data_IF_171062629751
#
_entry.id   IF_171062629751
#
_cell.length_a   1.000
_cell.length_b   1.000
_cell.length_c   1.000
_cell.angle_alpha   90.00
_cell.angle_beta   90.00
_cell.angle_gamma   90.00
#
_symmetry.space_group_name_H-M   'P 1'
#
loop_
_entity.id
_entity.type
_entity.pdbx_description
1 polymer ?
#
# COMPACT_ATOMS: atom_id res chain seq x y z
N UNK A 1 10.36 -1.19 -2.95
CA UNK A 1 9.60 -0.06 -3.16
C UNK A 1 10.57 1.56 -3.12
N UNK A 2 10.28 2.13 -2.17
CA UNK A 2 10.81 3.51 -1.77
C UNK A 2 12.29 3.62 -1.56
N UNK A 3 12.74 2.78 -0.96
CA UNK A 3 14.25 3.13 -0.93
C UNK A 3 15.13 2.22 -2.31
N UNK A 4 14.42 1.42 -2.79
CA UNK A 4 15.09 0.96 -4.47
C UNK A 4 14.63 2.13 -5.42
N UNK A 5 13.36 2.69 -5.11
CA UNK A 5 13.02 4.22 -6.06
C UNK A 5 13.97 5.39 -5.36
N UNK A 6 14.32 5.32 -4.26
CA UNK A 6 15.05 6.95 -4.24
C UNK A 6 16.96 6.48 -4.56
N UNK A 7 17.19 4.52 -4.72
CA UNK A 7 18.74 4.99 -5.65
C UNK A 7 18.60 5.28 -6.97
N UNK A 8 17.37 4.88 -7.40
CA UNK A 8 17.52 4.30 -8.92
C UNK A 8 17.01 6.32 -9.36
N UNK A 9 16.82 7.04 -8.75
CA UNK A 9 15.95 7.94 -9.09
C UNK A 9 17.54 9.14 -8.70
N UNK A 10 18.28 8.98 -7.77
CA UNK A 10 19.30 9.58 -7.20
C UNK A 10 20.25 9.30 -8.84
N UNK A 11 20.66 8.37 -9.19
CA UNK A 11 21.50 7.56 -10.54
C UNK A 11 20.91 8.23 -11.22
N UNK A 12 19.75 7.84 -11.78
CA UNK A 12 18.75 8.96 -13.35
C UNK A 12 19.05 10.42 -12.84
N UNK A 13 18.81 11.19 -11.70
CA UNK A 13 18.93 12.81 -11.66
C UNK A 13 20.53 13.02 -12.57
N UNK A 14 21.59 11.95 -11.96
CA UNK A 14 22.98 12.55 -12.29
C UNK A 14 23.27 12.32 -13.90
N UNK A 15 22.20 11.30 -14.53
CA UNK A 15 22.39 11.12 -15.62
C UNK A 15 21.99 12.10 -16.54
N UNK A 16 22.64 12.65 -18.03
CA UNK A 16 21.51 13.76 -19.05
C UNK A 16 20.66 12.93 -19.86
N UNK A 17 20.37 11.41 -18.99
CA UNK A 17 19.53 10.97 -20.00
C UNK A 17 17.95 11.18 -19.73
N UNK A 18 17.46 11.64 -21.08
CA UNK A 18 16.18 12.36 -21.23
C UNK A 18 15.31 13.39 -20.63
N UNK A 19 16.50 14.14 -20.20
CA UNK A 19 16.41 15.57 -20.01
C UNK A 19 17.05 16.14 -18.28
N UNK A 20 17.96 14.70 -17.80
CA UNK A 20 18.10 15.12 -16.26
C UNK A 20 17.20 14.11 -15.64
N UNK A 21 16.43 15.62 -14.98
CA UNK A 21 15.55 15.23 -13.82
C UNK A 21 14.00 14.90 -14.14
N UNK A 22 13.56 14.98 -15.05
CA UNK A 22 12.49 14.73 -15.89
C UNK A 22 12.17 13.60 -16.16
N UNK A 23 13.06 12.81 -16.35
CA UNK A 23 13.42 10.79 -16.94
C UNK A 23 12.61 10.37 -15.87
N UNK A 24 12.46 10.66 -14.46
CA UNK A 24 12.55 9.97 -12.93
C UNK A 24 11.03 9.56 -13.59
N UNK A 25 9.72 11.13 -13.57
CA UNK A 25 8.56 10.59 -14.20
C UNK A 25 8.20 10.12 -14.83
N UNK A 26 9.03 9.81 -15.98
CA UNK A 26 8.79 8.79 -17.52
C UNK A 26 8.72 7.88 -16.88
N UNK A 27 9.91 7.45 -16.20
CA UNK A 27 10.27 5.85 -16.03
C UNK A 27 9.53 5.43 -15.31
N UNK A 28 9.24 5.66 -13.90
CA UNK A 28 8.50 5.64 -12.98
C UNK A 28 6.85 5.67 -12.99
N UNK A 29 6.76 6.65 -14.29
CA UNK A 29 4.75 7.02 -14.71
C UNK A 29 4.91 5.42 -15.96
N UNK A 30 5.54 5.51 -16.29
CA UNK A 30 5.26 4.19 -17.44
C UNK A 30 5.39 2.70 -16.46
N UNK A 31 6.40 2.58 -15.45
CA UNK A 31 6.38 1.08 -14.84
C UNK A 31 5.33 1.25 -14.18
N UNK A 32 4.50 2.38 -13.25
CA UNK A 32 3.48 2.18 -13.38
C UNK A 32 2.30 1.90 -13.69
N UNK A 33 2.08 2.21 -15.11
CA UNK A 33 1.09 1.69 -16.32
C UNK A 33 1.09 0.42 -16.76
N UNK A 34 2.54 0.22 -16.49
CA UNK A 34 2.58 -1.77 -17.30
C UNK A 34 2.23 -2.09 -15.85
N UNK A 35 2.23 -1.84 -14.55
CA UNK A 35 2.08 -2.75 -13.57
C UNK A 35 0.45 -2.90 -13.19
N UNK A 36 -0.17 -1.50 -13.36
CA UNK A 36 -1.63 -1.35 -13.28
C UNK A 36 -2.43 -2.87 -14.51
N UNK A 37 -1.80 -2.30 -16.08
CA UNK A 37 -2.07 -3.32 -17.04
C UNK A 37 -2.01 -4.60 -16.34
N UNK A 38 -0.72 -5.06 -15.74
CA UNK A 38 -0.62 -6.38 -15.49
C UNK A 38 -1.66 -6.81 -14.19
N UNK A 39 -2.33 -6.00 -13.17
CA UNK A 39 -3.17 -5.61 -12.13
C UNK A 39 -4.35 -5.81 -12.40
N UNK A 40 -4.62 -5.16 -13.57
CA UNK A 40 -6.11 -5.39 -14.43
C UNK A 40 -6.10 -6.80 -14.74
N UNK A 41 -5.30 -7.35 -15.73
CA UNK A 41 -5.04 -9.10 -16.04
C UNK A 41 -5.24 -9.74 -15.51
N UNK A 42 -4.53 -9.84 -14.36
CA UNK A 42 -4.29 -11.00 -13.51
C UNK A 42 -4.66 -10.91 -11.68
N UNK A 43 -5.61 -9.84 -11.60
CA UNK A 43 -6.38 -9.59 -10.17
C UNK A 43 -7.72 -9.72 -10.50
N UNK A 44 -8.20 -10.30 -9.98
CA UNK A 44 -9.92 -10.24 -9.86
C UNK A 44 -10.79 -10.31 -8.69
N UNK A 45 -11.44 -9.17 -8.81
CA UNK A 45 -12.45 -9.40 -7.77
C UNK A 45 -13.31 -10.20 -6.86
N UNK A 46 -13.61 -11.17 -7.55
CA UNK A 46 -13.77 -12.60 -6.98
C UNK A 46 -13.50 -14.15 -7.16
N UNK A 47 -13.73 -15.14 -6.15
CA UNK A 47 -12.77 -16.35 -6.81
C UNK A 47 -13.88 -16.93 -8.18
N UNK A 48 -15.05 -16.60 -8.02
CA UNK A 48 -15.97 -17.11 -9.24
C UNK A 48 -15.90 -16.43 -10.19
N UNK A 49 -14.87 -15.30 -11.02
CA UNK A 49 -14.92 -14.78 -11.17
C UNK A 49 -13.18 -15.07 -12.26
N UNK A 50 -12.20 -15.93 -11.45
CA UNK A 50 -10.89 -16.34 -11.62
C UNK A 50 -11.03 -17.27 -12.46
N UNK A 51 -10.40 -17.47 -13.70
CA UNK A 51 -10.30 -18.32 -14.38
C UNK A 51 -9.20 -19.08 -13.91
N UNK A 52 -8.08 -18.72 -12.79
CA UNK A 52 -7.04 -20.08 -12.85
C UNK A 52 -7.16 -20.08 -11.40
N UNK A 53 -8.38 -20.42 -11.01
CA UNK A 53 -8.38 -20.61 -9.40
C UNK A 53 -9.02 -22.46 -9.53
N UNK A 54 -8.43 -23.03 -8.54
CA UNK A 54 -8.96 -24.46 -8.75
C UNK A 54 -10.13 -25.14 -7.87
N UNK A 55 -10.91 -25.95 -8.52
CA UNK A 55 -11.98 -26.24 -7.99
C UNK A 55 -12.20 -26.36 -5.77
N UNK A 56 -10.95 -27.08 -5.30
CA UNK A 56 -10.47 -27.05 -4.17
C UNK A 56 -10.05 -25.59 -3.69
N UNK A 57 -9.74 -25.13 -4.34
CA UNK A 57 -9.16 -23.40 -3.70
C UNK A 57 -10.68 -22.93 -3.42
N UNK A 58 -11.41 -22.84 -4.85
CA UNK A 58 -12.29 -22.44 -4.80
C UNK A 58 -13.51 -22.58 -3.09
N UNK A 59 -13.39 -23.73 -3.06
CA UNK A 59 -14.49 -24.34 -2.17
C UNK A 59 -13.98 -24.19 -0.96
N UNK A 60 -12.61 -24.22 -0.47
CA UNK A 60 -12.08 -23.63 0.44
C UNK A 60 -12.40 -22.26 1.16
N UNK A 61 -12.07 -21.38 -0.52
CA UNK A 61 -12.30 -20.03 0.37
C UNK A 61 -14.25 -19.73 0.70
N UNK A 62 -14.88 -20.63 -0.15
CA UNK A 62 -16.71 -20.58 0.18
C UNK A 62 -16.50 -20.82 1.81
N UNK A 63 -15.83 -22.23 1.84
CA UNK A 63 -16.52 -22.32 3.29
C UNK A 63 -16.05 -21.21 4.06
N UNK A 64 -14.78 -20.91 4.63
CA UNK A 64 -14.53 -20.21 5.69
C UNK A 64 -14.53 -18.84 5.24
N UNK A 65 -15.17 -18.40 4.18
CA UNK A 65 -15.48 -16.49 4.03
C UNK A 65 -17.09 -16.42 4.42
N UNK A 66 -17.33 -16.93 4.27
CA UNK A 66 -18.91 -17.01 4.87
C UNK A 66 -19.60 -16.60 3.81
N UNK A 67 -21.24 -17.30 3.73
CA UNK A 67 -21.80 -16.22 2.57
C UNK A 67 -22.43 -14.78 2.86
N UNK A 68 -21.53 -14.32 1.93
CA UNK A 68 -22.30 -12.75 2.05
C UNK A 68 -23.89 -13.11 2.01
N UNK A 69 -24.20 -12.04 2.70
CA UNK A 69 -25.95 -11.80 3.05
C UNK A 69 -26.15 -10.82 2.21
N UNK A 70 -27.34 -11.56 1.13
CA UNK A 70 -27.90 -9.99 0.31
C UNK A 70 -28.12 -9.03 0.67
N UNK A 71 -28.38 -8.86 1.70
CA UNK A 71 -28.71 -7.56 2.68
C UNK A 71 -27.37 -7.33 3.72
N UNK A 72 -26.99 -5.93 3.05
CA UNK A 72 -25.88 -5.56 4.12
C UNK A 72 -26.51 -4.85 5.05
N UNK A 73 -25.77 -5.48 6.23
CA UNK A 73 -26.38 -5.14 7.49
C UNK A 73 -26.11 -3.59 7.82
N UNK A 74 -26.69 -2.84 8.34
CA UNK A 74 -26.48 -1.72 9.32
C UNK A 74 -24.60 -1.86 10.16
N UNK A 75 -24.04 -1.14 9.16
CA UNK A 75 -22.30 -1.34 10.15
C UNK A 75 -22.81 -0.39 11.54
N UNK A 76 -22.73 -1.40 12.79
CA UNK A 76 -23.17 -0.54 13.92
C UNK A 76 -21.78 0.21 14.46
N UNK A 77 -21.77 1.51 13.85
CA UNK A 77 -20.69 1.97 13.92
C UNK A 77 -20.59 2.93 15.20
N UNK A 78 -21.74 3.01 16.23
CA UNK A 78 -21.46 3.00 17.67
C UNK A 78 -20.85 2.22 18.41
N UNK A 79 -21.23 1.30 18.10
CA UNK A 79 -20.19 -0.08 18.69
C UNK A 79 -18.99 0.17 18.34
N UNK A 80 -18.34 0.05 16.76
CA UNK A 80 -16.84 0.26 16.51
C UNK A 80 -16.64 1.39 17.19
N UNK A 81 -17.16 2.88 17.45
CA UNK A 81 -16.15 3.83 17.96
C UNK A 81 -16.23 3.90 19.79
N UNK A 82 -17.34 3.05 20.31
CA UNK A 82 -17.56 2.87 21.75
C UNK A 82 -16.21 1.74 21.72
N UNK A 83 -15.88 0.77 21.18
CA UNK A 83 -14.95 -0.44 21.34
C UNK A 83 -13.57 -0.19 21.67
N UNK A 84 -13.17 -0.80 22.70
CA UNK A 84 -11.69 -0.33 23.58
C UNK A 84 -10.45 -0.72 22.51
N UNK A 85 -10.78 -2.07 21.96
CA UNK A 85 -9.50 -2.26 21.08
C UNK A 85 -9.48 -1.28 19.96
N UNK A 86 -11.05 -0.58 19.03
CA UNK A 86 -10.18 0.43 18.37
C UNK A 86 -9.49 1.58 18.98
N UNK A 87 -9.84 2.13 20.13
CA UNK A 87 -8.99 3.14 20.35
C UNK A 87 -7.56 2.66 20.66
N UNK A 88 -7.56 1.78 21.27
CA UNK A 88 -6.35 1.36 22.04
C UNK A 88 -5.21 1.54 20.19
N UNK A 89 -6.20 1.00 19.18
CA UNK A 89 -4.97 0.38 17.76
C UNK A 89 -4.91 1.86 17.15
N UNK A 90 -6.22 3.10 17.45
CA UNK A 90 -5.91 4.10 16.92
C UNK A 90 -4.83 5.09 17.89
N UNK A 91 -4.67 5.34 18.96
CA UNK A 91 -3.52 5.63 19.79
C UNK A 91 -2.26 4.92 18.97
N UNK A 92 -1.93 3.23 19.75
CA UNK A 92 -0.78 3.24 19.18
C UNK A 92 -0.66 3.61 17.39
N UNK A 93 -1.71 3.88 16.40
CA UNK A 93 -1.17 4.01 15.27
C UNK A 93 -0.72 5.26 15.01
N UNK A 94 -0.98 6.38 16.23
CA UNK A 94 -0.64 7.99 16.01
C UNK A 94 0.70 7.56 16.61
N UNK A 95 0.82 7.40 17.45
CA UNK A 95 1.96 7.16 18.63
C UNK A 95 3.45 6.56 17.32
N UNK A 96 2.81 5.41 15.99
CA UNK A 96 3.97 5.34 15.45
C UNK A 96 4.07 6.16 14.45
N UNK A 97 3.25 6.74 14.05
CA UNK A 97 3.28 7.74 12.84
C UNK A 97 3.76 9.15 13.26
N UNK A 98 3.88 9.24 14.94
CA UNK A 98 3.96 10.74 15.16
C UNK A 98 5.58 10.05 15.05
N UNK A 99 6.39 8.80 16.29
CA UNK A 99 7.52 8.98 15.88
C UNK A 99 8.23 8.53 14.91
N UNK A 100 7.66 8.12 13.50
CA UNK A 100 8.15 7.94 12.22
C UNK A 100 8.22 9.24 11.51
N UNK A 101 7.22 10.41 12.27
CA UNK A 101 7.40 11.47 11.20
C UNK A 101 8.81 12.17 11.87
N UNK A 102 8.79 12.36 13.10
CA UNK A 102 9.31 13.01 13.85
C UNK A 102 11.17 12.35 13.46
N UNK A 103 11.09 11.38 13.18
CA UNK A 103 12.39 10.70 13.23
C UNK A 103 12.84 10.41 11.77
N UNK A 104 11.72 10.71 10.58
CA UNK A 104 11.98 10.97 9.16
C UNK A 104 12.29 12.42 9.20
N UNK A 105 11.38 13.65 9.92
CA UNK A 105 12.36 15.42 9.66
C UNK A 105 13.46 15.71 10.56
N UNK A 106 13.55 15.46 11.19
CA UNK A 106 14.60 15.90 12.94
C UNK A 106 16.39 14.72 12.29
N UNK A 107 16.19 13.17 12.15
CA UNK A 107 17.21 13.14 11.90
C UNK A 107 18.84 13.52 10.49
N UNK A 108 17.75 14.04 9.61
CA UNK A 108 18.76 15.35 8.99
C UNK A 108 19.51 16.26 9.20
N UNK A 109 18.72 17.11 10.31
CA UNK A 109 19.26 17.84 11.24
C UNK A 109 19.87 17.53 12.61
N UNK A 110 19.93 16.26 13.19
CA UNK A 110 20.28 15.96 13.98
C UNK A 110 21.93 15.41 13.83
N UNK A 111 22.00 14.65 12.60
CA UNK A 111 23.69 14.48 11.95
C UNK A 111 24.25 15.49 11.74
N UNK A 112 23.52 16.65 10.74
CA UNK A 112 24.25 17.97 10.49
C UNK A 112 24.78 18.86 11.33
N UNK A 113 24.30 18.94 12.90
CA UNK A 113 24.55 18.89 14.52
C UNK A 113 25.45 18.49 14.61
N UNK A 114 26.22 17.24 14.35
CA UNK A 114 26.69 16.56 15.40
C UNK A 114 28.20 15.81 14.47
N UNK A 115 28.05 16.52 12.66
CA UNK A 115 29.19 16.41 12.27
C UNK A 115 29.58 17.95 12.23
#
# INVERSE_FOLDING_TARGET
GTVATMAATGWLCDSDFMGGWPSVFYIIGVLGVVWSIAWFLLVFNHPQLHPRISEEEREYILHYCGKKTEKALPLPWKAVFTSLPVWAIIVVHFGINWCFYTLLTELPTYLDKIQ
#
